data_IF_691248950548
#
_entry.id   IF_691248950548
#
_cell.length_a   1.000
_cell.length_b   1.000
_cell.length_c   1.000
_cell.angle_alpha   90.00
_cell.angle_beta   90.00
_cell.angle_gamma   90.00
#
_symmetry.space_group_name_H-M   'P 1'
#
loop_
_entity.id
_entity.type
_entity.pdbx_description
1 polymer ?
#
# COMPACT_ATOMS: atom_id res chain seq x y z
N UNK A 1 -53.18 27.45 -10.08
CA UNK A 1 -52.18 26.10 -10.03
C UNK A 1 -51.89 25.49 -8.43
N UNK A 2 -52.11 24.46 -8.62
CA UNK A 2 -52.82 23.91 -7.18
C UNK A 2 -51.17 23.10 -5.96
N UNK A 3 -51.36 23.01 -4.94
CA UNK A 3 -50.09 22.69 -4.09
C UNK A 3 -49.60 21.29 -4.38
N UNK A 4 -50.42 20.36 -5.65
CA UNK A 4 -49.53 19.80 -6.06
C UNK A 4 -48.55 19.90 -7.16
N UNK A 5 -48.70 20.93 -7.93
CA UNK A 5 -47.76 21.36 -8.69
C UNK A 5 -46.31 22.27 -7.93
N UNK A 6 -47.17 22.71 -7.06
CA UNK A 6 -45.88 23.74 -6.13
C UNK A 6 -45.07 22.77 -5.72
N UNK A 7 -45.50 21.04 -5.13
CA UNK A 7 -44.42 20.28 -4.96
C UNK A 7 -43.97 19.44 -6.14
N UNK A 8 -44.45 19.40 -7.69
CA UNK A 8 -43.34 18.92 -8.03
C UNK A 8 -42.15 20.04 -8.60
N UNK A 9 -42.86 21.09 -8.78
CA UNK A 9 -41.32 22.03 -8.98
C UNK A 9 -40.63 21.76 -7.53
N UNK A 10 -40.75 21.59 -6.62
CA UNK A 10 -39.89 22.22 -5.74
C UNK A 10 -38.80 20.84 -5.68
N UNK A 11 -39.51 19.38 -5.48
CA UNK A 11 -38.93 18.25 -6.08
C UNK A 11 -38.00 18.28 -7.13
N UNK A 12 -38.61 18.62 -8.70
CA UNK A 12 -37.35 19.12 -9.58
C UNK A 12 -36.35 20.07 -9.38
N UNK A 13 -36.46 20.78 -8.39
CA UNK A 13 -35.60 21.45 -7.94
C UNK A 13 -34.63 21.43 -6.89
N UNK A 14 -34.84 20.52 -6.08
CA UNK A 14 -34.27 19.70 -5.06
C UNK A 14 -33.12 18.82 -6.05
N UNK A 15 -33.76 17.80 -6.63
CA UNK A 15 -33.17 17.16 -7.58
C UNK A 15 -32.12 17.50 -8.52
N UNK A 16 -32.67 18.82 -8.83
CA UNK A 16 -31.15 19.93 -9.61
C UNK A 16 -30.12 20.33 -8.86
N UNK A 17 -30.86 20.77 -7.50
CA UNK A 17 -29.74 21.34 -6.83
C UNK A 17 -29.04 20.27 -6.75
N UNK A 18 -29.26 18.68 -6.20
CA UNK A 18 -28.42 17.32 -6.20
C UNK A 18 -27.77 17.31 -7.09
N UNK A 19 -28.20 17.23 -7.77
CA UNK A 19 -27.10 16.75 -9.34
C UNK A 19 -26.32 17.64 -9.51
N UNK A 20 -26.49 18.92 -9.25
CA UNK A 20 -25.39 20.15 -9.82
C UNK A 20 -24.50 19.87 -8.45
N UNK A 21 -24.84 19.71 -6.94
CA UNK A 21 -23.48 19.95 -6.08
C UNK A 21 -23.27 18.06 -6.07
N UNK A 22 -24.00 17.00 -6.64
CA UNK A 22 -22.99 15.85 -6.74
C UNK A 22 -22.02 16.21 -8.22
N UNK A 23 -21.85 16.86 -9.14
CA UNK A 23 -21.11 16.98 -9.93
C UNK A 23 -20.32 18.09 -9.99
N UNK A 24 -20.34 19.24 -9.23
CA UNK A 24 -19.38 19.88 -8.25
C UNK A 24 -18.71 19.56 -7.70
N UNK A 25 -18.60 18.90 -6.21
CA UNK A 25 -18.30 17.88 -5.38
C UNK A 25 -17.08 16.71 -6.27
N UNK A 26 -18.14 16.26 -7.03
CA UNK A 26 -17.43 15.11 -7.65
C UNK A 26 -16.12 15.89 -8.72
N UNK A 27 -16.09 17.08 -9.06
CA UNK A 27 -15.48 18.05 -9.90
C UNK A 27 -14.36 19.04 -8.62
N UNK A 28 -14.66 18.98 -7.75
CA UNK A 28 -13.69 19.24 -6.52
C UNK A 28 -13.40 18.19 -5.69
N UNK A 29 -13.72 16.88 -5.70
CA UNK A 29 -12.81 16.13 -5.08
C UNK A 29 -12.37 14.86 -5.42
N UNK A 30 -12.12 14.87 -6.85
CA UNK A 30 -11.56 14.42 -7.35
C UNK A 30 -12.04 12.65 -8.00
N UNK A 31 -12.86 12.42 -7.66
CA UNK A 31 -13.98 11.43 -7.52
C UNK A 31 -13.93 10.85 -8.70
N UNK A 32 -13.56 10.15 -9.58
CA UNK A 32 -13.35 8.96 -10.37
C UNK A 32 -14.62 9.47 -11.46
N UNK A 33 -14.02 9.73 -12.32
CA UNK A 33 -14.78 10.23 -13.55
C UNK A 33 -13.58 9.85 -14.68
N UNK A 34 -13.44 8.88 -15.21
CA UNK A 34 -12.72 8.26 -16.18
C UNK A 34 -12.62 9.08 -17.81
N UNK A 35 -12.07 10.04 -17.67
CA UNK A 35 -11.82 10.37 -19.01
C UNK A 35 -10.23 10.89 -19.23
N UNK A 36 -9.86 10.69 -19.89
CA UNK A 36 -8.15 11.14 -20.53
C UNK A 36 -7.46 10.71 -21.26
N UNK A 37 -6.63 9.29 -20.68
CA UNK A 37 -5.59 8.96 -21.58
C UNK A 37 -6.07 7.36 -21.48
N UNK A 38 -6.46 7.21 -23.28
CA UNK A 38 -6.43 5.37 -23.47
C UNK A 38 -4.88 5.48 -24.62
N UNK A 39 -4.53 4.52 -24.31
CA UNK A 39 -3.59 3.28 -24.92
C UNK A 39 -2.03 3.74 -24.34
N UNK A 40 -1.35 3.34 -24.62
CA UNK A 40 -0.28 3.35 -24.06
C UNK A 40 0.94 4.75 -24.20
N UNK A 41 0.80 5.63 -23.10
CA UNK A 41 1.55 6.63 -22.37
C UNK A 41 1.32 7.37 -21.81
N UNK A 42 2.51 8.31 -21.14
CA UNK A 42 2.41 8.30 -19.51
C UNK A 42 1.28 8.78 -18.98
N UNK A 43 0.68 9.75 -19.78
CA UNK A 43 -0.75 10.22 -18.72
C UNK A 43 -1.23 8.83 -18.03
N UNK A 44 -1.72 7.88 -19.26
CA UNK A 44 -2.40 6.85 -18.96
C UNK A 44 -1.94 5.78 -18.32
N UNK A 45 -0.52 5.80 -18.21
CA UNK A 45 0.69 5.04 -17.01
C UNK A 45 0.50 6.21 -15.55
N UNK A 46 0.17 7.44 -15.62
CA UNK A 46 -0.36 7.71 -14.45
C UNK A 46 -1.48 7.77 -13.74
N UNK A 47 -2.38 7.62 -14.61
CA UNK A 47 -3.89 7.62 -14.20
C UNK A 47 -4.40 5.92 -13.48
N UNK A 48 -3.18 4.74 -14.28
CA UNK A 48 -3.08 3.52 -14.04
C UNK A 48 -2.46 3.63 -12.34
N UNK A 49 -1.40 3.95 -12.61
CA UNK A 49 -0.58 4.45 -11.01
C UNK A 49 -1.40 5.00 -9.97
N UNK A 50 -1.90 5.40 -10.01
CA UNK A 50 -2.60 6.38 -8.72
C UNK A 50 -3.91 5.44 -8.58
N UNK A 51 -4.56 5.15 -9.67
CA UNK A 51 -5.69 4.43 -9.91
C UNK A 51 -6.02 2.54 -9.68
N UNK A 52 -6.55 2.30 -11.12
CA UNK A 52 -6.71 0.76 -11.38
C UNK A 52 -5.57 -0.02 -10.39
N UNK A 53 -3.86 0.32 -11.13
CA UNK A 53 -2.76 -0.42 -10.56
C UNK A 53 -2.66 -0.04 -8.84
N UNK A 54 -3.66 0.52 -8.67
CA UNK A 54 -2.67 0.49 -6.68
C UNK A 54 -1.99 0.75 -6.56
N UNK A 55 -0.56 1.14 -7.43
CA UNK A 55 0.86 1.46 -7.09
C UNK A 55 1.12 2.17 -5.88
N UNK A 56 0.66 3.03 -5.71
CA UNK A 56 0.38 4.31 -4.67
C UNK A 56 0.46 3.73 -3.17
N UNK A 57 -0.08 2.62 -3.15
CA UNK A 57 -0.55 2.12 -2.13
C UNK A 57 0.55 1.24 -1.17
N UNK A 58 1.59 0.71 -2.33
CA UNK A 58 3.13 0.54 -1.68
C UNK A 58 4.16 1.33 -2.06
N UNK A 59 4.18 1.95 -3.08
CA UNK A 59 5.06 2.78 -3.70
C UNK A 59 4.77 4.82 -3.29
N UNK A 60 5.59 5.04 -2.95
CA UNK A 60 5.52 6.77 -3.02
C UNK A 60 6.31 7.24 -4.22
N UNK A 61 6.32 8.37 -4.38
CA UNK A 61 6.29 9.23 -5.51
C UNK A 61 7.04 10.74 -4.29
N UNK A 62 8.58 10.96 -4.53
CA UNK A 62 9.19 11.78 -3.60
C UNK A 62 8.46 11.65 -2.01
N UNK A 63 7.48 12.45 -1.83
CA UNK A 63 6.53 12.78 -0.82
C UNK A 63 5.21 12.36 -0.73
N UNK A 64 4.74 12.24 -1.92
CA UNK A 64 3.44 11.85 -2.67
C UNK A 64 3.66 10.20 -2.56
N UNK A 65 2.12 9.67 -1.58
CA UNK A 65 1.77 8.92 -1.59
C UNK A 65 2.39 8.42 0.00
N UNK A 66 1.16 7.88 1.03
CA UNK A 66 1.53 7.59 2.42
C UNK A 66 2.34 6.10 2.86
N UNK A 67 2.68 5.01 1.35
CA UNK A 67 2.89 3.67 1.60
C UNK A 67 4.57 3.74 0.93
N UNK A 68 4.85 3.05 2.78
CA UNK A 68 6.21 2.86 2.69
C UNK A 68 6.78 1.31 2.22
N UNK A 69 5.62 0.36 2.09
CA UNK A 69 5.83 -1.31 1.71
C UNK A 69 7.08 -1.34 0.72
N UNK A 70 6.83 -0.70 -0.30
CA UNK A 70 7.85 -1.13 -1.48
C UNK A 70 8.72 0.48 -1.60
N UNK A 71 9.66 0.55 -2.56
CA UNK A 71 10.79 1.64 -2.65
C UNK A 71 10.21 2.85 -3.35
N UNK A 72 10.57 3.90 -2.61
CA UNK A 72 10.18 5.23 -3.68
C UNK A 72 10.60 5.28 -4.86
N UNK A 73 9.64 5.59 -6.15
CA UNK A 73 9.94 5.60 -7.20
C UNK A 73 10.38 7.12 -7.97
N UNK A 74 10.51 8.10 -6.95
CA UNK A 74 11.36 9.44 -7.35
C UNK A 74 12.72 9.55 -7.99
N UNK A 75 12.88 9.68 -9.41
CA UNK A 75 14.11 9.32 -10.09
C UNK A 75 14.55 7.72 -9.89
N UNK A 76 13.25 7.34 -10.47
CA UNK A 76 13.44 5.88 -10.53
C UNK A 76 14.18 5.14 -12.32
N UNK A 77 13.98 6.18 -13.28
CA UNK A 77 14.22 5.94 -14.47
C UNK A 77 16.33 6.01 -14.33
N UNK A 78 16.40 7.14 -13.52
CA UNK A 78 18.03 6.81 -13.74
C UNK A 78 18.54 5.48 -12.46
N UNK A 79 17.88 5.44 -11.50
CA UNK A 79 18.23 4.30 -10.86
C UNK A 79 18.01 2.85 -11.39
N UNK A 80 17.09 2.68 -12.27
CA UNK A 80 16.55 1.68 -13.48
C UNK A 80 18.16 1.43 -14.15
N UNK A 81 18.51 2.62 -15.18
CA UNK A 81 19.85 1.89 -15.63
C UNK A 81 20.94 1.86 -14.73
N UNK A 82 21.47 2.03 -13.72
CA UNK A 82 22.27 1.82 -12.40
C UNK A 82 22.20 0.45 -12.70
N UNK A 83 21.25 0.00 -11.80
CA UNK A 83 20.95 -1.10 -11.71
C UNK A 83 20.79 -2.81 -12.83
N UNK A 84 20.29 -1.93 -13.71
CA UNK A 84 20.41 -2.81 -15.03
C UNK A 84 22.29 -3.38 -15.62
N UNK A 85 22.93 -2.14 -15.43
CA UNK A 85 23.92 -2.59 -15.24
C UNK A 85 24.50 -3.34 -14.59
N UNK A 86 24.65 -3.41 -12.95
CA UNK A 86 25.12 -3.90 -12.04
C UNK A 86 24.09 -5.50 -12.44
N UNK A 87 22.64 -5.52 -13.02
CA UNK A 87 22.44 -6.78 -13.22
C UNK A 87 22.70 -7.37 -14.31
N UNK A 88 23.51 -6.48 -15.28
CA UNK A 88 24.10 -7.58 -16.47
C UNK A 88 22.59 -7.49 -17.26
N UNK A 89 21.63 -6.56 -16.92
CA UNK A 89 20.49 -6.22 -17.84
C UNK A 89 20.98 -5.37 -19.46
N UNK A 90 20.29 -5.27 -20.23
CA UNK A 90 20.28 -4.04 -21.40
C UNK A 90 20.31 -2.61 -21.32
N UNK A 91 19.45 -2.41 -20.83
CA UNK A 91 18.67 -1.38 -20.59
C UNK A 91 17.88 -0.83 -19.25
N UNK A 92 17.41 0.19 -18.31
CA UNK A 92 17.00 0.18 -17.65
C UNK A 92 15.34 0.20 -17.80
N UNK A 93 14.85 0.01 -18.86
CA UNK A 93 13.44 -0.73 -19.51
C UNK A 93 13.34 -2.03 -19.16
N UNK A 94 14.70 -2.49 -19.21
CA UNK A 94 14.55 -4.26 -19.09
C UNK A 94 14.35 -4.44 -17.84
N UNK A 95 14.95 -3.71 -16.82
CA UNK A 95 15.16 -3.74 -15.39
C UNK A 95 13.50 -3.49 -15.24
N UNK A 96 13.03 -2.29 -15.40
CA UNK A 96 11.61 -2.04 -15.32
C UNK A 96 10.62 -2.87 -15.73
N UNK A 97 10.67 -3.72 -16.51
CA UNK A 97 9.94 -4.73 -17.11
C UNK A 97 10.18 -6.08 -16.07
N UNK A 98 11.49 -6.51 -16.17
CA UNK A 98 11.57 -7.02 -15.35
C UNK A 98 10.50 -7.06 -13.40
N UNK A 99 11.02 -5.98 -13.37
CA UNK A 99 10.73 -5.65 -11.84
C UNK A 99 9.26 -5.96 -11.59
N UNK A 100 8.39 -5.44 -12.94
CA UNK A 100 6.44 -5.43 -12.91
C UNK A 100 6.25 -6.60 -12.99
N UNK A 101 7.03 -7.54 -14.01
CA UNK A 101 6.43 -8.82 -14.64
C UNK A 101 6.59 -9.79 -13.55
N UNK A 102 7.83 -9.92 -13.14
CA UNK A 102 8.76 -10.39 -12.05
C UNK A 102 9.21 -10.18 -11.19
N UNK A 103 8.69 -9.51 -10.19
CA UNK A 103 9.24 -8.65 -8.67
C UNK A 103 10.22 -9.55 -7.92
N UNK A 104 9.94 -10.85 -7.84
CA UNK A 104 10.41 -11.37 -6.96
C UNK A 104 12.07 -11.96 -7.52
N UNK A 105 12.23 -11.84 -8.93
CA UNK A 105 13.97 -12.04 -9.45
C UNK A 105 14.67 -10.99 -8.88
N UNK A 106 14.40 -9.58 -8.90
CA UNK A 106 15.48 -8.85 -7.46
C UNK A 106 14.51 -7.88 -6.84
N UNK A 107 14.87 -8.08 -5.87
CA UNK A 107 14.08 -7.47 -4.67
C UNK A 107 15.20 -6.04 -4.28
N UNK A 108 15.09 -5.16 -4.03
CA UNK A 108 15.89 -4.19 -3.58
C UNK A 108 16.01 -4.22 -1.92
N UNK A 109 17.08 -4.15 -1.32
CA UNK A 109 17.96 -3.87 -0.46
C UNK A 109 17.15 -3.18 0.41
N UNK A 110 16.38 -4.14 2.01
CA UNK A 110 16.10 -3.43 2.43
C UNK A 110 14.04 -3.51 2.12
N UNK A 111 13.96 -4.50 1.00
CA UNK A 111 12.55 -4.51 1.10
C UNK A 111 12.10 -5.94 1.17
N UNK A 112 10.89 -6.44 1.27
CA UNK A 112 10.35 -7.50 0.80
C UNK A 112 9.91 -8.22 0.11
N UNK A 113 9.81 -9.32 -0.30
CA UNK A 113 9.24 -10.15 -1.70
C UNK A 113 7.65 -9.59 -1.81
N UNK A 114 7.06 -8.96 -1.38
CA UNK A 114 5.75 -8.80 -1.35
C UNK A 114 5.06 -7.73 -2.57
N UNK A 115 5.30 -7.72 -3.31
CA UNK A 115 4.86 -6.70 -4.58
C UNK A 115 4.19 -8.13 -5.10
N UNK A 116 2.93 -7.87 -5.46
CA UNK A 116 2.03 -9.23 -6.57
C UNK A 116 2.90 -8.77 -8.05
N UNK A 117 2.38 -9.29 -8.98
CA UNK A 117 1.89 -9.84 -10.19
C UNK A 117 0.97 -9.44 -10.73
N UNK A 118 1.32 -7.97 -11.09
CA UNK A 118 0.28 -6.99 -11.72
C UNK A 118 -0.94 -7.47 -12.80
N UNK A 119 -0.56 -8.83 -13.16
CA UNK A 119 -1.11 -8.95 -14.58
C UNK A 119 -2.12 -10.51 -13.82
N UNK A 120 -1.59 -10.92 -12.63
CA UNK A 120 -2.79 -11.59 -11.74
C UNK A 120 -3.63 -10.78 -10.59
N UNK A 121 -4.49 -11.76 -10.15
CA UNK A 121 -5.42 -10.96 -9.35
C UNK A 121 -4.60 -11.30 -7.81
N UNK A 122 -5.06 -9.95 -7.27
CA UNK A 122 -6.25 -8.80 -7.61
C UNK A 122 -6.15 -7.52 -8.70
N UNK A 123 -4.86 -7.30 -8.91
CA UNK A 123 -4.93 -6.07 -9.50
C UNK A 123 -5.46 -6.21 -11.26
N UNK A 124 -4.48 -7.21 -11.87
CA UNK A 124 -5.54 -7.78 -13.11
C UNK A 124 -4.94 -6.71 -14.45
N UNK A 125 -4.25 -6.02 -14.39
CA UNK A 125 -3.28 -5.17 -15.28
C UNK A 125 -3.42 -6.09 -16.22
N UNK A 126 -4.07 -5.44 -17.67
CA UNK A 126 -3.61 -6.05 -19.14
C UNK A 126 -1.93 -5.42 -19.57
N UNK A 127 -2.01 -6.56 -20.70
CA UNK A 127 -0.48 -5.73 -21.52
C UNK A 127 -0.43 -3.90 -21.99
N UNK A 128 -1.08 -3.69 -22.56
CA UNK A 128 -1.21 -2.25 -22.48
C UNK A 128 -1.56 -1.25 -21.40
N UNK A 129 -2.38 -1.59 -20.03
CA UNK A 129 -2.16 -1.28 -19.05
C UNK A 129 -0.86 -1.38 -18.30
N UNK A 130 -0.50 -1.90 -18.33
CA UNK A 130 1.24 -1.98 -17.88
C UNK A 130 1.99 -1.80 -18.49
N UNK A 131 2.11 -1.70 -20.17
CA UNK A 131 3.22 -0.73 -20.95
C UNK A 131 2.91 0.60 -20.33
N UNK A 132 1.55 1.35 -20.55
CA UNK A 132 1.56 2.93 -20.22
C UNK A 132 1.97 3.01 -18.39
N UNK A 133 1.67 1.81 -18.04
CA UNK A 133 2.50 2.35 -16.31
C UNK A 133 3.86 2.82 -16.28
N UNK A 134 5.21 1.73 -17.16
CA UNK A 134 5.89 1.40 -17.97
C UNK A 134 6.54 2.96 -18.19
N UNK A 135 5.81 3.38 -19.39
CA UNK A 135 6.24 4.80 -19.71
C UNK A 135 5.85 5.97 -18.73
N UNK A 136 5.07 5.46 -18.13
CA UNK A 136 4.85 6.51 -16.59
C UNK A 136 6.12 7.33 -15.90
N UNK A 137 6.39 5.51 -15.68
CA UNK A 137 7.87 4.98 -14.78
C UNK A 137 8.86 5.68 -15.32
N UNK A 138 9.18 5.74 -16.81
CA UNK A 138 10.38 6.21 -17.06
C UNK A 138 10.48 8.04 -17.30
N UNK A 139 9.33 8.75 -17.37
CA UNK A 139 9.34 9.81 -16.41
C UNK A 139 9.77 10.44 -15.65
N UNK A 140 9.58 9.26 -14.56
CA UNK A 140 10.17 10.07 -12.83
C UNK A 140 11.80 9.88 -13.48
N UNK A 141 12.37 10.72 -13.48
CA UNK A 141 13.68 11.10 -13.73
C UNK A 141 14.08 11.12 -15.45
N UNK A 142 13.54 10.55 -16.29
CA UNK A 142 13.94 10.40 -18.07
C UNK A 142 13.01 10.64 -18.90
N UNK A 143 12.62 10.30 -19.58
CA UNK A 143 12.28 10.39 -20.86
C UNK A 143 11.28 9.11 -21.35
N UNK A 144 10.06 8.89 -21.55
CA UNK A 144 9.34 7.69 -22.26
C UNK A 144 10.15 6.94 -23.14
N UNK A 145 10.39 6.12 -23.94
CA UNK A 145 10.16 5.65 -24.78
C UNK A 145 9.13 4.57 -25.46
N UNK A 146 8.25 4.85 -25.73
CA UNK A 146 7.06 4.53 -26.28
C UNK A 146 7.34 3.57 -26.92
N UNK A 147 8.67 4.00 -28.08
CA UNK A 147 9.18 2.54 -29.15
C UNK A 147 9.58 1.90 -28.81
N UNK A 148 10.39 1.58 -28.07
CA UNK A 148 11.34 0.38 -27.21
C UNK A 148 10.72 0.11 -26.47
N UNK A 149 9.41 0.42 -25.53
CA UNK A 149 8.39 -0.48 -24.55
C UNK A 149 7.58 -1.20 -25.89
N UNK A 150 7.49 -1.15 -26.71
CA UNK A 150 6.89 -1.67 -28.21
C UNK A 150 7.71 -2.87 -28.44
N UNK A 151 8.50 -2.51 -28.55
CA UNK A 151 9.75 -3.65 -29.65
C UNK A 151 9.86 -4.53 -27.98
N UNK A 152 9.66 -4.51 -26.68
CA UNK A 152 9.66 -5.43 -25.69
C UNK A 152 8.25 -5.80 -25.45
N UNK A 153 6.81 -5.71 -25.48
CA UNK A 153 5.91 -6.26 -25.20
C UNK A 153 5.70 -7.52 -25.08
N UNK A 154 6.94 -8.43 -25.89
CA UNK A 154 6.71 -9.86 -25.82
C UNK A 154 6.70 -10.10 -24.56
N UNK A 155 7.77 -9.50 -24.30
CA UNK A 155 8.54 -9.15 -22.77
C UNK A 155 6.85 -9.38 -21.32
N UNK A 156 6.57 -8.63 -21.64
CA UNK A 156 5.09 -8.24 -20.78
C UNK A 156 3.77 -9.34 -21.40
N UNK A 157 3.24 -10.14 -20.13
CA UNK A 157 2.31 -11.09 -20.39
C UNK A 157 0.83 -10.28 -20.50
N UNK A 158 0.12 -11.04 -21.17
CA UNK A 158 -1.34 -10.68 -20.83
C UNK A 158 -2.00 -10.73 -19.23
N UNK A 159 -3.03 -9.96 -19.30
CA UNK A 159 -3.84 -10.28 -18.04
C UNK A 159 -4.29 -11.81 -17.64
N UNK A 160 -4.24 -12.17 -16.54
CA UNK A 160 -4.86 -13.61 -16.52
C UNK A 160 -5.94 -14.00 -16.38
N UNK A 161 -6.57 -14.66 -17.24
CA UNK A 161 -8.02 -15.44 -17.42
C UNK A 161 -8.38 -16.17 -16.71
N UNK A 162 -7.66 -16.34 -15.16
CA UNK A 162 -8.13 -17.48 -14.37
C UNK A 162 -9.21 -17.07 -14.09
N UNK A 163 -10.41 -17.65 -14.11
CA UNK A 163 -11.14 -17.11 -12.98
C UNK A 163 -10.94 -16.85 -11.66
N UNK A 164 -11.08 -15.84 -11.10
CA UNK A 164 -10.76 -14.78 -9.80
C UNK A 164 -12.04 -15.52 -9.05
N UNK A 165 -12.28 -16.66 -8.47
CA UNK A 165 -13.13 -16.37 -7.24
C UNK A 165 -13.16 -16.32 -6.22
N UNK A 166 -14.10 -14.69 -5.57
CA UNK A 166 -13.69 -14.00 -4.53
C UNK A 166 -13.44 -15.13 -3.74
N UNK A 167 -12.53 -14.80 -2.60
CA UNK A 167 -12.65 -15.38 -1.49
C UNK A 167 -13.24 -15.91 -0.19
N UNK A 168 -13.86 -16.79 0.27
CA UNK A 168 -14.69 -16.96 1.14
C UNK A 168 -14.57 -17.49 1.89
N UNK A 169 -14.62 -16.98 3.12
CA UNK A 169 -13.86 -17.33 4.69
C UNK A 169 -14.76 -18.72 4.64
N UNK A 170 -13.71 -19.63 5.33
CA UNK A 170 -14.67 -21.24 5.67
C UNK A 170 -15.95 -21.11 7.10
N UNK A 171 -15.88 -20.28 7.23
CA UNK A 171 -17.37 -19.64 8.01
C UNK A 171 -17.84 -18.40 7.79
N UNK A 172 -19.43 -18.38 7.76
CA UNK A 172 -19.84 -17.50 7.60
C UNK A 172 -19.71 -16.69 8.16
N UNK A 173 -19.46 -15.38 8.18
CA UNK A 173 -18.85 -14.19 9.04
C UNK A 173 -18.86 -12.83 7.79
N UNK A 174 -19.84 -11.66 8.06
CA UNK A 174 -19.78 -10.19 7.75
C UNK A 174 -18.29 -9.48 8.22
N UNK A 175 -18.08 -8.94 6.69
CA UNK A 175 -16.90 -7.96 6.69
C UNK A 175 -17.16 -6.61 7.90
N UNK A 176 -18.61 -6.56 8.55
CA UNK A 176 -19.03 -5.14 9.06
C UNK A 176 -18.48 -6.12 10.83
N UNK A 177 -18.33 -7.30 10.82
CA UNK A 177 -17.58 -7.98 12.27
C UNK A 177 -16.29 -7.58 12.44
N UNK A 178 -15.38 -7.64 11.48
CA UNK A 178 -14.46 -7.35 11.69
C UNK A 178 -13.89 -6.01 11.56
N UNK A 179 -14.78 -5.40 10.56
CA UNK A 179 -14.65 -3.55 11.06
C UNK A 179 -14.70 -3.65 12.40
N UNK A 180 -15.98 -4.13 12.94
CA UNK A 180 -15.93 -3.36 14.74
C UNK A 180 -14.80 -3.87 15.21
N UNK A 181 -14.52 -5.26 15.12
CA UNK A 181 -12.86 -5.71 15.97
C UNK A 181 -11.99 -4.60 15.68
N UNK A 182 -11.33 -4.53 14.34
CA UNK A 182 -11.02 -3.56 13.97
C UNK A 182 -10.52 -2.28 14.77
N UNK A 183 -11.64 -1.42 15.10
CA UNK A 183 -11.82 -0.06 15.66
C UNK A 183 -12.19 -0.14 17.19
N UNK A 184 -13.09 -1.51 18.17
CA UNK A 184 -13.36 -1.73 19.12
C UNK A 184 -11.96 -1.72 20.07
N UNK A 185 -11.71 -0.24 20.32
CA UNK A 185 -10.73 -0.13 21.62
C UNK A 185 -10.78 -0.35 23.32
N UNK A 186 -11.91 -0.96 23.14
CA UNK A 186 -12.12 -1.63 24.68
C UNK A 186 -11.91 -2.91 24.54
N UNK A 187 -11.67 -3.91 23.44
CA UNK A 187 -11.04 -5.21 23.10
C UNK A 187 -9.30 -5.37 23.67
N UNK A 188 -8.77 -6.87 23.85
CA UNK A 188 -7.84 -7.01 24.00
C UNK A 188 -7.29 -6.85 22.76
N UNK A 189 -8.02 -7.33 21.52
CA UNK A 189 -7.37 -6.80 19.96
C UNK A 189 -8.37 -5.87 19.32
N UNK A 190 -7.21 -4.68 19.39
CA UNK A 190 -7.73 -3.81 18.20
C UNK A 190 -6.71 -3.18 17.37
N UNK A 191 -6.99 -3.64 15.79
CA UNK A 191 -6.03 -3.42 15.01
C UNK A 191 -5.76 -1.62 15.33
N UNK A 192 -7.05 -0.78 15.38
CA UNK A 192 -6.59 0.35 14.74
C UNK A 192 -5.65 0.94 15.86
N UNK A 193 -5.24 0.75 17.19
CA UNK A 193 -4.03 1.09 18.07
C UNK A 193 -2.60 0.94 17.20
N UNK A 194 -2.85 0.86 16.00
CA UNK A 194 -1.96 0.25 15.75
C UNK A 194 -1.50 0.86 14.27
N UNK A 195 -3.01 0.46 13.05
CA UNK A 195 -3.17 0.92 11.89
C UNK A 195 -3.92 1.78 11.76
N UNK A 196 -3.64 2.73 10.52
CA UNK A 196 -4.62 3.27 9.91
C UNK A 196 -5.07 3.01 8.68
N UNK A 197 -6.69 2.97 8.87
CA UNK A 197 -7.70 2.88 7.25
C UNK A 197 -8.22 4.09 7.70
N UNK A 198 -7.99 4.62 6.01
CA UNK A 198 -9.05 5.65 5.60
C UNK A 198 -8.49 7.18 6.45
N UNK A 199 -7.13 7.17 7.17
CA UNK A 199 -6.99 8.33 8.11
C UNK A 199 -7.42 8.08 9.27
N UNK A 200 -7.97 6.73 9.83
CA UNK A 200 -8.41 6.58 11.51
C UNK A 200 -8.01 5.31 11.79
N UNK A 201 -7.21 5.41 13.18
CA UNK A 201 -6.39 4.52 13.95
C UNK A 201 -5.17 5.41 14.44
N UNK A 202 -4.44 4.67 14.59
CA UNK A 202 -2.68 4.99 15.10
C UNK A 202 -1.40 4.99 13.93
N UNK A 203 -0.53 5.47 13.30
CA UNK A 203 0.59 5.35 13.06
C UNK A 203 1.56 5.11 13.22
N UNK A 204 1.20 3.63 14.12
CA UNK A 204 2.10 2.58 14.50
C UNK A 204 2.55 1.84 13.36
N UNK A 205 1.60 0.98 12.60
CA UNK A 205 2.58 0.34 11.90
C UNK A 205 1.74 0.32 10.57
N UNK A 206 1.80 -0.36 9.29
CA UNK A 206 1.48 0.35 8.12
C UNK A 206 -0.12 0.75 7.54
N UNK A 207 -0.22 1.75 6.87
CA UNK A 207 -1.68 1.95 6.33
C UNK A 207 -2.15 0.85 5.82
N UNK A 208 -3.55 0.36 6.11
CA UNK A 208 -4.41 -1.02 5.53
C UNK A 208 -5.17 -0.42 4.49
N UNK A 209 -5.29 0.81 4.79
CA UNK A 209 -6.20 1.81 3.11
C UNK A 209 -5.73 0.86 1.85
N UNK A 210 -7.35 0.28 1.16
CA UNK A 210 -6.61 -0.56 -0.09
C UNK A 210 -6.02 -1.24 -0.10
N UNK A 211 -5.72 -2.33 1.29
CA UNK A 211 -4.96 -3.38 1.07
C UNK A 211 -5.53 -4.62 0.28
N UNK A 212 -6.77 -5.01 0.35
CA UNK A 212 -8.01 -5.90 -0.23
C UNK A 212 -8.02 -5.56 -2.07
N UNK A 213 -7.17 -4.75 -2.57
CA UNK A 213 -6.78 -4.36 -3.78
C UNK A 213 -5.85 -4.61 -4.26
N UNK A 214 -4.99 -4.74 -3.20
CA UNK A 214 -3.52 -5.10 -3.86
C UNK A 214 -2.84 -6.38 -3.31
N UNK A 215 -3.33 -6.99 -2.26
CA UNK A 215 -2.86 -8.53 -1.35
C UNK A 215 -3.97 -9.57 -1.85
N UNK A 216 -3.37 -10.62 -1.02
CA UNK A 216 -4.17 -12.24 -1.27
C UNK A 216 -4.83 -12.02 0.05
N UNK A 217 -5.73 -13.13 -0.06
CA UNK A 217 -6.03 -13.82 1.51
C UNK A 217 -5.26 -14.40 2.08
N UNK A 218 -4.28 -15.48 1.79
CA UNK A 218 -2.84 -15.48 2.05
C UNK A 218 -1.94 -14.85 3.04
N UNK A 219 -1.83 -13.44 2.02
CA UNK A 219 -0.67 -12.65 2.81
C UNK A 219 -1.16 -12.05 4.11
N UNK A 220 -2.62 -11.44 4.26
CA UNK A 220 -3.15 -11.01 5.03
C UNK A 220 -3.57 -11.99 6.61
N UNK A 221 -3.98 -13.39 6.52
CA UNK A 221 -4.02 -14.11 7.15
C UNK A 221 -2.68 -14.49 7.85
N UNK A 222 -1.66 -14.98 7.24
CA UNK A 222 0.20 -15.13 7.74
C UNK A 222 0.65 -13.80 8.27
N UNK A 223 -0.25 -12.57 7.70
CA UNK A 223 0.87 -11.14 7.99
C UNK A 223 0.19 -11.12 9.96
N UNK A 224 -0.88 -11.36 9.77
CA UNK A 224 -2.01 -11.63 11.05
C UNK A 224 -1.67 -12.79 12.03
N UNK A 225 -1.24 -13.75 11.94
CA UNK A 225 -1.17 -15.09 12.67
C UNK A 225 0.81 -14.77 12.83
N UNK A 226 1.94 -14.60 11.86
CA UNK A 226 3.31 -14.32 12.25
C UNK A 226 3.36 -13.03 11.42
N UNK A 227 3.57 -12.17 12.21
CA UNK A 227 3.71 -10.96 11.91
C UNK A 227 5.33 -10.81 11.88
N UNK A 228 6.14 -11.79 12.00
CA UNK A 228 7.59 -11.11 12.08
C UNK A 228 7.85 -12.02 11.16
N UNK A 229 7.57 -12.66 10.09
CA UNK A 229 8.04 -13.48 9.02
C UNK A 229 8.09 -12.31 7.58
N UNK A 230 7.49 -10.97 8.24
CA UNK A 230 8.00 -9.85 6.99
C UNK A 230 7.69 -9.11 7.77
N UNK A 231 8.88 -8.06 8.02
CA UNK A 231 8.58 -6.83 8.73
C UNK A 231 9.27 -5.73 7.57
N UNK A 232 7.84 -5.42 6.85
CA UNK A 232 8.27 -4.11 6.14
C UNK A 232 9.36 -3.00 6.74
N UNK A 233 9.95 -2.71 5.42
CA UNK A 233 10.86 -1.65 5.71
C UNK A 233 10.17 0.07 6.29
N UNK A 234 10.74 0.41 7.35
CA UNK A 234 10.35 1.62 8.52
C UNK A 234 9.51 1.12 8.96
N UNK A 235 9.12 -0.41 9.40
CA UNK A 235 8.76 -0.52 10.60
C UNK A 235 9.62 -2.35 11.52
N UNK A 236 10.88 -1.81 10.65
CA UNK A 236 11.77 -2.11 11.67
C UNK A 236 11.86 -2.21 13.52
N UNK A 237 11.60 -3.08 13.97
CA UNK A 237 11.50 -3.15 15.41
C UNK A 237 13.58 -3.02 15.91
N UNK A 238 14.13 -2.33 16.25
CA UNK A 238 15.42 -2.37 16.80
C UNK A 238 15.48 -1.98 18.45
N UNK A 239 16.18 -3.17 18.88
CA UNK A 239 17.19 -2.87 20.03
C UNK A 239 18.30 -1.93 20.05
N UNK A 240 18.26 -0.63 21.50
CA UNK A 240 19.11 0.14 21.46
C UNK A 240 19.37 -0.01 22.90
N UNK A 241 20.70 -0.07 22.88
CA UNK A 241 21.52 0.28 24.45
C UNK A 241 22.25 1.66 24.38
N UNK A 242 21.60 2.75 25.03
CA UNK A 242 21.94 4.00 25.20
C UNK A 242 23.38 3.99 25.92
N UNK A 243 24.35 4.88 25.73
CA UNK A 243 25.24 4.78 26.81
C UNK A 243 25.10 5.69 28.18
N UNK A 244 23.97 5.54 28.53
CA UNK A 244 23.63 5.49 30.04
C UNK A 244 22.64 4.56 30.73
N UNK A 245 23.03 3.30 29.67
CA UNK A 245 23.26 1.95 30.14
C UNK A 245 21.93 1.63 30.27
N UNK A 246 20.59 2.41 29.29
CA UNK A 246 18.92 1.93 28.99
C UNK A 246 19.23 1.43 27.77
N UNK A 247 17.95 0.60 27.81
CA UNK A 247 17.76 0.04 26.94
C UNK A 247 16.24 0.26 25.97
N UNK A 248 16.10 0.33 24.92
CA UNK A 248 15.20 0.52 24.21
C UNK A 248 14.91 -0.27 22.99
N UNK A 249 13.61 -0.68 23.05
CA UNK A 249 12.43 -1.81 21.87
C UNK A 249 12.10 -0.65 21.13
N UNK A 250 11.80 -0.67 20.28
CA UNK A 250 11.20 0.27 19.63
C UNK A 250 10.91 0.35 17.42
N UNK A 251 10.24 0.90 17.37
CA UNK A 251 10.12 1.27 15.66
C UNK A 251 10.85 1.98 14.88
N UNK A 252 11.57 1.36 14.01
CA UNK A 252 12.61 2.77 13.49
C UNK A 252 11.88 3.66 12.68
N UNK A 253 11.78 5.14 12.82
CA UNK A 253 10.95 5.94 11.97
C UNK A 253 11.95 6.47 10.72
N UNK A 254 13.13 6.81 11.49
CA UNK A 254 14.00 7.27 10.42
C UNK A 254 15.79 6.78 11.05
N UNK A 255 16.44 6.66 10.34
CA UNK A 255 18.26 7.20 10.44
C UNK A 255 18.88 7.50 9.36
N UNK A 256 19.67 8.44 10.15
CA UNK A 256 20.65 9.64 9.10
C UNK A 256 22.11 9.30 10.08
N UNK A 257 23.02 9.98 9.55
CA UNK A 257 23.98 10.07 9.87
C UNK A 257 24.25 10.39 11.67
N UNK A 258 23.52 12.01 11.51
CA UNK A 258 23.26 12.78 12.15
C UNK A 258 22.11 12.52 13.69
N UNK A 259 21.20 11.78 13.56
CA UNK A 259 20.45 11.08 14.64
C UNK A 259 19.48 9.54 14.48
N UNK A 260 19.23 9.30 15.06
CA UNK A 260 18.32 7.98 14.60
C UNK A 260 16.85 7.99 16.09
N UNK A 261 15.84 7.58 14.94
CA UNK A 261 14.42 8.24 15.22
C UNK A 261 13.71 7.11 15.96
N UNK A 262 13.78 6.55 16.99
CA UNK A 262 12.54 5.51 17.07
C UNK A 262 10.94 6.04 17.58
N UNK A 263 10.15 4.95 17.79
CA UNK A 263 9.00 4.78 17.87
C UNK A 263 8.95 3.59 19.29
N UNK A 264 8.66 4.00 20.95
CA UNK A 264 9.32 3.22 21.91
C UNK A 264 7.62 3.28 22.53
N UNK A 265 7.43 1.79 22.99
CA UNK A 265 5.85 2.08 23.15
C UNK A 265 6.24 2.18 25.04
N UNK A 266 5.71 2.88 25.54
CA UNK A 266 5.77 3.15 27.18
C UNK A 266 4.19 3.15 27.64
N UNK A 267 4.05 1.69 28.67
CA UNK A 267 2.68 1.13 28.68
C UNK A 267 1.81 1.17 28.00
N UNK A 268 1.51 1.73 26.66
CA UNK A 268 0.90 1.17 25.46
C UNK A 268 0.55 2.84 25.00
N UNK A 269 1.38 3.55 25.36
CA UNK A 269 1.57 4.78 24.50
C UNK A 269 2.95 4.87 24.09
N UNK A 270 2.51 5.03 22.43
CA UNK A 270 4.17 5.06 21.60
C UNK A 270 4.84 6.71 21.94
N UNK A 271 5.68 6.52 22.21
CA UNK A 271 6.73 8.02 22.18
C UNK A 271 7.74 8.07 21.19
N UNK A 272 7.86 8.78 20.89
CA UNK A 272 8.80 9.01 20.06
C UNK A 272 10.38 9.51 20.57
N UNK A 273 11.40 8.49 20.37
CA UNK A 273 12.72 8.98 21.09
C UNK A 273 14.23 9.31 20.14
N UNK A 274 14.50 10.37 20.22
CA UNK A 274 15.60 10.90 19.43
C UNK A 274 16.76 10.35 20.53
N UNK A 275 17.81 9.61 19.19
CA UNK A 275 19.23 9.51 19.97
C UNK A 275 20.37 9.87 18.56
N UNK A 276 21.18 10.68 19.37
CA UNK A 276 22.38 11.14 18.52
C UNK A 276 23.39 9.88 18.55
N UNK A 277 24.15 9.35 17.66
CA UNK A 277 25.14 8.84 17.51
C UNK A 277 26.27 8.52 18.73
N UNK A 278 26.77 9.77 19.32
CA UNK A 278 27.37 9.83 20.73
C UNK A 278 26.37 9.14 21.93
N UNK A 279 25.41 8.89 21.84
CA UNK A 279 24.16 8.16 22.57
C UNK A 279 24.28 6.85 23.03
N UNK A 280 24.46 6.11 21.54
CA UNK A 280 24.10 4.75 20.99
C UNK A 280 25.49 3.87 21.39
N UNK A 281 25.24 3.21 22.42
CA UNK A 281 26.60 2.03 22.56
C UNK A 281 26.30 0.99 22.02
N UNK A 282 25.27 0.75 21.74
CA UNK A 282 24.95 -0.97 20.75
C UNK A 282 23.07 -0.53 19.76
N UNK A 283 23.18 -1.12 18.71
CA UNK A 283 22.11 -1.17 18.15
C UNK A 283 21.69 -2.24 17.21
N UNK A 284 20.59 -3.15 17.44
CA UNK A 284 20.68 -4.15 16.59
C UNK A 284 19.32 -4.55 15.71
N UNK A 285 18.89 -4.50 15.05
CA UNK A 285 17.39 -5.33 14.67
C UNK A 285 17.37 -6.42 14.83
N UNK A 286 15.63 -6.09 15.41
CA UNK A 286 15.68 -7.35 15.80
C UNK A 286 14.67 -8.09 14.64
N UNK A 287 14.20 -9.49 14.69
CA UNK A 287 13.92 -10.28 13.85
C UNK A 287 12.26 -10.40 14.67
N UNK A 288 12.03 -10.09 15.40
CA UNK A 288 10.43 -9.96 15.92
C UNK A 288 9.76 -8.57 15.88
N UNK A 289 8.45 -9.13 15.25
CA UNK A 289 7.81 -7.68 15.24
C UNK A 289 7.35 -7.23 16.19
N UNK A 290 7.09 -6.10 16.82
CA UNK A 290 5.94 -5.24 18.00
C UNK A 290 4.50 -5.54 17.28
N UNK A 291 4.30 -5.84 16.54
CA UNK A 291 2.53 -6.64 15.80
C UNK A 291 2.89 -8.01 16.93
N UNK A 292 1.85 -8.13 17.61
CA UNK A 292 1.54 -9.40 18.72
C UNK A 292 1.30 -10.64 17.47
N UNK A 293 2.16 -11.67 18.05
CA UNK A 293 2.69 -13.10 17.25
C UNK A 293 1.59 -14.03 18.02
N UNK A 294 0.61 -13.86 18.95
CA UNK A 294 -0.18 -14.20 19.50
C UNK A 294 -1.94 -14.27 19.50
N UNK A 295 -2.23 -13.62 18.24
CA UNK A 295 -3.88 -13.51 17.77
C UNK A 295 -4.12 -14.72 17.67
N UNK A 296 -3.71 -15.70 17.50
CA UNK A 296 -4.47 -17.15 17.54
C UNK A 296 -4.91 -17.41 18.89
N UNK A 297 -4.47 -16.89 20.10
CA UNK A 297 -4.94 -16.93 21.46
C UNK A 297 -5.59 -16.09 21.92
N UNK A 298 -5.81 -15.01 21.18
CA UNK A 298 -6.40 -13.89 21.32
C UNK A 298 -7.57 -13.53 20.84
N UNK A 299 -7.97 -14.17 19.23
CA UNK A 299 -9.13 -13.73 18.77
C UNK A 299 -10.17 -15.54 18.38
N UNK A 300 -11.26 -15.54 18.88
CA UNK A 300 -12.07 -16.11 18.44
C UNK A 300 -11.64 -17.02 16.44
N UNK A 301 -12.40 -17.96 16.12
CA UNK A 301 -11.87 -18.25 14.43
C UNK A 301 -13.12 -17.27 14.15
N UNK A 302 -14.59 -16.57 14.72
CA UNK A 302 -14.77 -16.48 14.25
C UNK A 302 -14.66 -14.35 13.71
N UNK A 303 -13.89 -14.02 14.98
CA UNK A 303 -13.34 -12.89 14.75
C UNK A 303 -12.49 -12.94 14.27
N UNK A 304 -11.34 -13.62 13.99
CA UNK A 304 -10.29 -13.59 13.06
C UNK A 304 -10.78 -13.65 11.18
N UNK A 305 -11.39 -14.70 10.70
CA UNK A 305 -12.00 -14.30 9.52
C UNK A 305 -13.01 -13.12 9.58
N UNK A 306 -13.50 -12.76 10.42
CA UNK A 306 -14.23 -11.34 10.08
C UNK A 306 -13.13 -10.36 9.88
N UNK A 307 -12.20 -9.96 10.78
CA UNK A 307 -10.77 -9.44 10.85
C UNK A 307 -10.54 -9.56 8.98
N UNK A 308 -10.30 -10.68 8.47
CA UNK A 308 -9.80 -11.07 7.06
C UNK A 308 -10.57 -10.45 5.94
N UNK A 309 -12.06 -10.63 6.53
CA UNK A 309 -13.13 -10.42 5.29
C UNK A 309 -13.31 -8.66 5.36
N UNK A 310 -12.85 -8.10 6.35
CA UNK A 310 -12.98 -6.33 6.39
C UNK A 310 -11.70 -6.20 5.80
N UNK A 311 -10.25 -6.82 5.79
CA UNK A 311 -9.34 -6.28 4.94
C UNK A 311 -9.90 -6.40 3.55
N UNK A 312 -10.11 -7.36 3.28
CA UNK A 312 -10.47 -7.92 1.89
C UNK A 312 -11.34 -7.14 1.22
N UNK A 313 -12.25 -6.00 1.89
CA UNK A 313 -13.29 -5.48 1.36
C UNK A 313 -12.37 -3.95 1.28
N UNK A 314 -11.33 -3.35 1.53
CA UNK A 314 -11.24 -2.14 1.83
C UNK A 314 -10.04 -2.11 0.15
N UNK A 315 -10.72 -1.98 -0.88
CA UNK A 315 -10.63 -1.97 -2.19
C UNK A 315 -10.70 -0.22 -2.51
#
# INVERSE_FOLDING_TARGET
>A
MGSFGKAIIFSLLILGFFVYVCYYVTGLSGGSGGSGAKGVNPEAGEEIYWGEGQCSTCHSIGTSGSATRGPNQEGLAARAEERAKERGLTSGLEYLIESIVNPGEYVVDGFDNIMPKVYDAPILLDREQIMAVISYLQTLGGEADIVAINKLKDKIPEASKKKVEPWVPPIVVDASVGEQIFFDEKREVTCSKCHTVNGKGAKVGPDLTGIGAVQTPQYLIESILQPSQVIIKGFETMYLIGTDGMAYTGILQSQTDEETVLLVDEEGEMVEYVFYPEEIEQMQKQDVSIMPGNFSEMLTTYEFYGIVSYLLSLK
#
